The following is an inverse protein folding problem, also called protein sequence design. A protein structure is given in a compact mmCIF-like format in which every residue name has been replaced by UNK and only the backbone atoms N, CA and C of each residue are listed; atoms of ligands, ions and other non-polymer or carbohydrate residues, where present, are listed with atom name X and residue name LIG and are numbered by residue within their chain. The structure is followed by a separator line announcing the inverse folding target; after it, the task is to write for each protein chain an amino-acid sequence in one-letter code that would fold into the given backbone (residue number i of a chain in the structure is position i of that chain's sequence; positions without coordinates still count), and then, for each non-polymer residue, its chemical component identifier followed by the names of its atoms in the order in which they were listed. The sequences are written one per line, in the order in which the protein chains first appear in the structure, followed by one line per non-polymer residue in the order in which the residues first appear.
data_IF_449124981686
#
_entry.id   IF_449124981686
#
_cell.length_a   1.000
_cell.length_b   1.000
_cell.length_c   1.000
_cell.angle_alpha   90.00
_cell.angle_beta   90.00
_cell.angle_gamma   90.00
#
_symmetry.space_group_name_H-M   'P 1'
#
loop_
_entity.id
_entity.type
_entity.pdbx_description
1 polymer ?
#
# COMPACT_ATOMS: atom_id res chain seq x y z
N UNK A 1 -20.39 37.60 3.43
CA UNK A 1 -18.44 37.51 3.22
C UNK A 1 -18.24 36.13 4.53
N UNK A 2 -18.69 36.57 5.87
CA UNK A 2 -17.83 35.96 7.05
C UNK A 2 -18.44 34.17 6.63
N UNK A 3 -19.88 34.36 5.89
CA UNK A 3 -20.35 32.95 5.90
C UNK A 3 -19.68 31.84 5.01
N UNK A 4 -19.19 32.51 3.74
CA UNK A 4 -18.43 31.70 2.83
C UNK A 4 -17.25 31.59 3.09
N UNK A 5 -16.33 31.61 4.11
CA UNK A 5 -15.07 31.50 4.35
C UNK A 5 -14.85 30.65 5.55
N UNK A 6 -15.50 30.36 6.56
CA UNK A 6 -16.17 29.38 7.11
C UNK A 6 -16.70 27.86 6.19
N UNK A 7 -17.31 28.04 4.73
CA UNK A 7 -17.45 27.18 4.07
C UNK A 7 -16.37 26.20 3.95
N UNK A 8 -15.14 27.53 3.22
CA UNK A 8 -13.97 27.03 2.71
C UNK A 8 -13.36 26.25 3.91
N UNK A 9 -13.37 26.56 4.41
CA UNK A 9 -12.35 25.66 6.29
C UNK A 9 -13.06 24.36 6.13
N UNK A 10 -14.42 24.46 6.00
CA UNK A 10 -14.82 22.99 5.88
C UNK A 10 -14.31 22.16 4.86
N UNK A 11 -14.59 22.38 3.53
CA UNK A 11 -14.36 21.91 2.68
C UNK A 11 -12.33 21.42 2.59
N UNK A 12 -11.87 21.85 2.86
CA UNK A 12 -10.46 21.63 2.68
C UNK A 12 -9.45 21.35 4.16
N UNK A 13 -9.76 20.38 4.24
CA UNK A 13 -9.37 19.16 5.31
C UNK A 13 -7.93 18.12 4.38
N UNK A 14 -7.01 19.20 4.21
CA UNK A 14 -5.95 19.31 3.88
C UNK A 14 -5.34 18.13 4.63
N UNK A 15 -5.38 16.89 4.77
CA UNK A 15 -4.85 15.62 5.53
C UNK A 15 -3.42 15.27 4.93
N UNK A 16 -2.49 15.50 6.00
CA UNK A 16 -0.73 15.32 5.65
C UNK A 16 -0.08 14.28 4.20
N UNK A 17 0.42 15.03 3.61
CA UNK A 17 0.41 14.20 1.94
C UNK A 17 1.77 13.23 2.80
N UNK A 18 2.02 13.04 4.00
CA UNK A 18 2.90 12.21 4.30
C UNK A 18 1.89 10.79 4.73
N UNK A 19 0.83 10.86 4.95
CA UNK A 19 0.07 9.86 5.71
C UNK A 19 -0.99 9.18 4.48
N UNK A 20 -0.08 8.66 3.34
CA UNK A 20 -0.83 8.02 1.99
C UNK A 20 -2.31 6.54 2.48
N UNK A 21 -2.07 6.45 3.36
CA UNK A 21 -2.76 5.66 4.07
C UNK A 21 -3.00 5.75 5.40
N UNK A 22 -4.21 5.73 6.43
CA UNK A 22 -4.96 5.16 7.12
C UNK A 22 -4.71 3.74 7.69
N UNK A 23 -3.47 3.72 8.01
CA UNK A 23 -2.78 2.33 8.53
C UNK A 23 -3.69 2.13 9.48
N UNK A 24 -5.26 1.90 9.50
CA UNK A 24 -6.11 1.34 10.86
C UNK A 24 -5.39 -0.53 11.09
N UNK A 25 -5.67 -0.72 12.08
CA UNK A 25 -5.75 -2.13 12.79
C UNK A 25 -6.48 -3.40 12.02
N UNK A 26 -7.33 -2.79 11.25
CA UNK A 26 -8.77 -3.92 9.94
C UNK A 26 -7.34 -4.32 8.90
N UNK A 27 -6.25 -3.16 9.08
CA UNK A 27 -4.72 -3.26 7.53
C UNK A 27 -4.23 -4.81 7.87
N UNK A 28 -3.74 -4.96 9.23
CA UNK A 28 -3.35 -6.30 9.90
C UNK A 28 -4.23 -7.32 9.70
N UNK A 29 -5.51 -7.41 9.84
CA UNK A 29 -6.59 -8.66 10.23
C UNK A 29 -7.13 -8.78 8.87
N UNK A 30 -6.76 -8.71 7.95
CA UNK A 30 -6.84 -8.43 6.37
C UNK A 30 -5.40 -9.21 6.24
N UNK A 31 -4.23 -8.39 6.48
CA UNK A 31 -2.95 -9.25 6.22
C UNK A 31 -3.15 -11.07 6.51
N UNK A 32 -3.50 -11.05 7.89
CA UNK A 32 -3.56 -12.08 8.59
C UNK A 32 -4.49 -13.23 8.03
N UNK A 33 -5.56 -13.04 7.47
CA UNK A 33 -6.75 -13.40 6.48
C UNK A 33 -6.26 -14.25 5.59
N UNK A 34 -5.50 -13.18 4.65
CA UNK A 34 -4.66 -13.17 3.12
C UNK A 34 -3.44 -14.43 3.47
N UNK A 35 -2.70 -14.51 4.73
CA UNK A 35 -2.01 -15.20 4.96
C UNK A 35 -2.14 -16.45 5.56
N UNK A 36 -3.67 -16.82 6.24
CA UNK A 36 -4.15 -17.96 6.18
C UNK A 36 -5.12 -18.37 5.27
N UNK A 37 -5.22 -17.81 4.52
CA UNK A 37 -5.34 -18.37 3.02
C UNK A 37 -4.51 -19.16 2.52
N UNK A 38 -3.53 -18.50 2.14
CA UNK A 38 -2.03 -18.86 1.23
C UNK A 38 -1.94 -20.02 1.79
N UNK A 39 -1.51 -20.19 3.19
CA UNK A 39 -1.64 -21.17 3.77
C UNK A 39 -2.10 -22.15 3.75
N UNK A 40 -3.37 -22.05 3.96
CA UNK A 40 -4.94 -23.43 3.53
C UNK A 40 -4.46 -23.53 2.04
N UNK A 41 -4.57 -22.84 1.01
CA UNK A 41 -4.53 -23.29 -0.46
C UNK A 41 -3.21 -24.04 -0.66
N UNK A 42 -1.62 -23.87 0.35
CA UNK A 42 -0.70 -24.59 0.19
C UNK A 42 -1.21 -25.99 0.66
N UNK A 43 -1.57 -26.25 2.05
CA UNK A 43 -1.96 -26.93 2.99
C UNK A 43 -2.28 -28.31 2.31
N UNK A 44 -3.46 -27.66 1.44
CA UNK A 44 -4.51 -28.11 -0.02
C UNK A 44 -3.44 -29.03 -1.11
N UNK A 45 -2.66 -28.16 -1.71
CA UNK A 45 -1.77 -28.39 -2.82
C UNK A 45 -0.78 -28.99 -2.39
N UNK A 46 -0.10 -29.47 -0.77
CA UNK A 46 0.76 -29.89 -0.67
C UNK A 46 1.32 -31.42 -1.24
N UNK A 47 0.60 -31.84 -1.69
CA UNK A 47 0.42 -33.46 -2.43
C UNK A 47 1.39 -33.52 -3.77
N UNK A 48 0.58 -31.93 -4.30
CA UNK A 48 1.28 -31.44 -5.83
C UNK A 48 2.49 -30.76 -6.09
N UNK A 49 3.17 -30.40 -4.87
CA UNK A 49 4.06 -29.40 -4.94
C UNK A 49 5.87 -29.72 -4.21
N UNK A 50 6.96 -29.65 -5.19
CA UNK A 50 7.72 -30.30 -4.69
C UNK A 50 8.41 -29.13 -3.86
N UNK A 51 9.45 -29.27 -2.94
CA UNK A 51 9.75 -28.73 -1.59
C UNK A 51 10.18 -27.56 -2.13
N UNK A 52 11.02 -27.18 -3.51
CA UNK A 52 11.60 -25.96 -3.89
C UNK A 52 10.70 -24.74 -4.19
N UNK A 53 9.68 -25.50 -4.55
CA UNK A 53 8.17 -24.31 -4.76
C UNK A 53 7.56 -23.75 -3.88
N UNK A 54 7.83 -24.24 -2.26
CA UNK A 54 7.34 -23.63 -1.02
C UNK A 54 7.22 -22.20 -1.01
N UNK A 55 7.87 -21.46 -0.99
CA UNK A 55 7.74 -19.99 -1.13
C UNK A 55 6.89 -18.97 -1.99
N UNK A 56 6.79 -19.97 -3.22
CA UNK A 56 6.18 -19.05 -4.22
C UNK A 56 4.73 -18.21 -3.86
N UNK A 57 3.90 -19.33 -3.17
CA UNK A 57 2.66 -18.66 -2.40
C UNK A 57 2.71 -17.23 -1.28
N UNK A 58 3.61 -18.02 -0.71
CA UNK A 58 4.08 -16.75 0.65
C UNK A 58 4.41 -15.63 0.36
N UNK A 59 5.32 -15.80 -1.38
CA UNK A 59 5.65 -14.20 -1.76
C UNK A 59 4.66 -13.66 -2.91
N UNK A 60 3.67 -14.63 -3.79
CA UNK A 60 2.74 -14.09 -4.52
C UNK A 60 1.81 -13.36 -2.73
N UNK A 61 1.49 -13.72 -1.88
CA UNK A 61 0.72 -13.22 -0.90
C UNK A 61 1.27 -12.15 0.04
N UNK A 62 2.83 -12.25 0.21
CA UNK A 62 3.57 -10.29 0.49
C UNK A 62 3.47 -9.87 -0.77
N UNK A 63 3.80 -9.92 -2.37
CA UNK A 63 3.21 -9.06 -3.21
C UNK A 63 1.79 -8.19 -2.90
N UNK A 64 0.63 -8.67 -3.06
CA UNK A 64 -0.93 -8.44 -2.93
C UNK A 64 -0.70 -8.11 -1.85
N UNK A 65 -0.31 -7.69 -0.85
CA UNK A 65 -0.17 -7.15 0.60
C UNK A 65 0.23 -6.05 0.78
N UNK A 66 2.08 -6.40 0.04
CA UNK A 66 2.64 -4.75 -0.67
C UNK A 66 1.69 -4.06 -1.09
N UNK A 67 0.95 -4.17 -2.27
CA UNK A 67 -0.10 -3.90 -2.81
C UNK A 67 -1.12 -3.37 -2.47
N UNK A 68 -1.55 -3.80 -1.38
CA UNK A 68 -2.34 -3.17 -0.46
C UNK A 68 -2.61 -2.23 0.83
N UNK A 69 -1.27 -2.83 1.24
CA UNK A 69 -0.87 -2.33 2.29
C UNK A 69 0.50 -1.54 2.58
N UNK A 70 1.70 -1.67 1.86
CA UNK A 70 2.75 -0.66 1.30
C UNK A 70 3.54 -1.43 2.03
N UNK A 71 4.86 -0.72 1.63
CA UNK A 71 6.75 -1.91 2.11
C UNK A 71 6.45 -2.54 3.78
N UNK A 72 5.86 -1.24 4.57
CA UNK A 72 6.06 -1.87 6.02
C UNK A 72 5.19 -3.44 6.47
N UNK A 73 3.80 -3.39 5.65
CA UNK A 73 3.34 -4.44 6.14
C UNK A 73 3.75 -5.89 5.52
N UNK A 74 4.07 -5.74 4.55
CA UNK A 74 4.94 -6.46 3.55
C UNK A 74 6.16 -6.96 4.12
N UNK A 75 6.84 -6.59 4.45
CA UNK A 75 8.43 -6.39 5.29
C UNK A 75 8.20 -7.16 6.67
N UNK A 76 6.81 -7.14 7.41
CA UNK A 76 6.26 -7.73 8.61
C UNK A 76 5.82 -8.97 8.47
N UNK A 77 4.79 -9.35 7.47
CA UNK A 77 4.51 -10.59 6.81
C UNK A 77 5.78 -11.32 5.94
N UNK A 78 6.67 -10.97 5.48
CA UNK A 78 7.74 -11.57 4.93
C UNK A 78 8.60 -12.16 6.49
N UNK A 79 8.64 -11.33 7.61
CA UNK A 79 9.75 -11.68 8.92
C UNK A 79 8.78 -12.68 9.27
N UNK A 80 7.75 -12.86 9.13
CA UNK A 80 6.75 -14.26 9.85
C UNK A 80 6.62 -14.98 9.02
N UNK A 81 6.52 -15.23 7.62
CA UNK A 81 6.14 -15.97 6.44
C UNK A 81 8.18 -16.63 6.32
N UNK A 82 8.99 -16.66 6.51
CA UNK A 82 9.92 -17.19 6.38
C UNK A 82 9.92 -18.34 7.53
N UNK A 83 9.60 -18.66 8.55
CA UNK A 83 9.78 -19.09 9.60
C UNK A 83 8.55 -19.97 9.47
N UNK A 84 7.68 -19.41 9.42
CA UNK A 84 6.91 -20.59 9.23
C UNK A 84 6.69 -21.58 7.43
N UNK A 85 7.69 -20.77 6.52
CA UNK A 85 8.21 -22.01 5.27
C UNK A 85 9.04 -22.89 5.63
N UNK A 86 10.11 -22.25 6.44
CA UNK A 86 11.09 -23.16 6.65
C UNK A 86 10.60 -23.82 8.28
N UNK A 87 9.91 -24.34 8.90
CA UNK A 87 9.06 -25.01 9.73
C UNK A 87 8.34 -26.05 8.78
N UNK A 88 7.52 -26.13 8.57
CA UNK A 88 6.62 -26.70 7.93
C UNK A 88 6.64 -26.95 6.14
N UNK A 89 7.30 -26.31 5.51
CA UNK A 89 7.76 -27.43 4.17
C UNK A 89 9.27 -27.74 3.92
N UNK A 90 9.55 -28.00 5.06
CA UNK A 90 11.02 -28.30 4.87
C UNK A 90 11.54 -29.71 5.55
N UNK A 91 12.21 -30.56 4.91
CA UNK A 91 12.17 -32.29 5.02
C UNK A 91 13.62 -31.97 5.88
N UNK A 92 13.86 -32.26 7.17
CA UNK A 92 13.10 -33.07 7.66
C UNK A 92 12.31 -32.51 8.53
N UNK A 93 10.81 -32.77 8.22
CA UNK A 93 9.54 -31.56 9.24
C UNK A 93 9.92 -31.98 10.78
N UNK A 94 10.08 -30.88 11.12
CA UNK A 94 9.97 -30.59 12.85
C UNK A 94 11.08 -30.52 13.05
N UNK A 95 12.61 -30.53 12.33
CA UNK A 95 14.04 -30.69 12.65
C UNK A 95 14.58 -29.82 12.08
N UNK A 96 15.46 -29.16 13.04
CA UNK A 96 16.62 -28.08 12.62
C UNK A 96 17.33 -29.31 11.89
N UNK A 97 17.49 -30.07 10.85
CA UNK A 97 18.42 -30.44 10.10
C UNK A 97 19.27 -29.25 9.83
N UNK A 98 20.72 -29.15 9.84
CA UNK A 98 21.77 -27.92 9.41
C UNK A 98 21.21 -27.48 8.13
N UNK A 99 21.14 -25.76 8.39
CA UNK A 99 21.37 -24.81 7.08
C UNK A 99 21.83 -25.12 5.95
N UNK A 100 21.56 -25.57 4.84
CA UNK A 100 22.75 -26.22 3.76
C UNK A 100 22.67 -24.89 2.92
N UNK A 101 23.94 -24.41 2.71
CA UNK A 101 24.26 -23.07 1.78
C UNK A 101 23.41 -22.93 1.02
N UNK A 102 22.61 -23.72 0.39
CA UNK A 102 21.45 -23.63 -1.08
C UNK A 102 20.03 -22.94 -0.82
N UNK A 103 20.13 -23.38 0.87
CA UNK A 103 18.17 -22.62 1.27
C UNK A 103 19.21 -21.02 2.27
N UNK A 104 20.09 -21.18 2.78
CA UNK A 104 20.65 -19.66 2.48
C UNK A 104 20.24 -18.84 1.30
N UNK A 105 20.47 -19.51 -0.10
CA UNK A 105 20.82 -18.85 -1.51
C UNK A 105 19.56 -18.77 -1.72
N UNK A 106 18.96 -19.51 -2.10
CA UNK A 106 17.06 -19.42 -1.94
C UNK A 106 16.45 -18.20 -1.23
N UNK A 107 16.73 -18.48 0.33
CA UNK A 107 15.60 -17.02 1.13
C UNK A 107 16.49 -16.01 0.78
N UNK A 108 17.90 -15.51 0.51
CA UNK A 108 18.50 -14.23 -0.04
C UNK A 108 17.89 -13.85 -1.05
N UNK A 109 17.79 -14.23 -2.04
CA UNK A 109 17.01 -14.66 -3.37
C UNK A 109 15.46 -14.07 -2.99
N UNK A 110 14.61 -15.09 -2.48
CA UNK A 110 13.47 -14.80 -1.85
C UNK A 110 13.05 -13.07 -0.95
N UNK A 111 13.93 -12.50 -0.42
CA UNK A 111 13.86 -11.70 0.79
C UNK A 111 14.19 -10.48 -0.20
N UNK A 112 15.02 -10.49 -1.24
CA UNK A 112 15.35 -9.39 -2.09
C UNK A 112 14.74 -9.18 -3.20
N UNK A 113 14.07 -10.56 -3.61
CA UNK A 113 12.87 -9.97 -4.68
C UNK A 113 11.46 -9.48 -4.22
N UNK A 114 11.20 -9.49 -2.66
CA UNK A 114 10.11 -9.08 -2.41
C UNK A 114 10.22 -8.07 -1.71
N UNK A 115 11.42 -7.39 -1.54
CA UNK A 115 11.86 -6.18 -0.88
C UNK A 115 11.92 -5.33 -2.07
N UNK A 116 12.56 -5.73 -3.12
CA UNK A 116 12.53 -5.01 -4.38
C UNK A 116 11.03 -4.63 -4.66
N UNK A 117 10.33 -5.54 -4.93
CA UNK A 117 8.58 -5.14 -5.70
C UNK A 117 8.13 -4.48 -4.41
N UNK A 118 8.63 -4.77 -3.04
CA UNK A 118 7.39 -3.60 -1.91
C UNK A 118 8.26 -2.23 -1.97
N UNK A 119 9.39 -2.27 -2.59
CA UNK A 119 9.82 -1.07 -2.68
C UNK A 119 9.62 -0.14 -4.13
N UNK A 120 9.44 -0.77 -5.33
CA UNK A 120 9.01 -0.40 -6.53
C UNK A 120 7.32 0.27 -6.33
N UNK A 121 6.35 -0.61 -5.52
CA UNK A 121 5.42 -0.59 -5.55
C UNK A 121 5.22 0.78 -4.52
N UNK A 122 5.78 1.18 -3.36
CA UNK A 122 5.65 2.36 -2.12
C UNK A 122 5.83 3.70 -3.12
N UNK A 123 7.08 3.36 -3.85
CA UNK A 123 7.40 4.51 -4.64
C UNK A 123 6.54 5.10 -5.86
N UNK A 124 6.16 3.76 -6.80
CA UNK A 124 4.84 4.10 -7.67
C UNK A 124 3.90 4.93 -6.82
N UNK A 125 2.88 4.06 -5.90
CA UNK A 125 2.21 5.25 -4.72
C UNK A 125 2.00 6.06 -4.09
N UNK A 126 3.72 6.58 -4.35
CA UNK A 126 3.90 7.84 -3.54
C UNK A 126 3.94 8.94 -5.37
N UNK A 127 4.28 8.58 -6.38
CA UNK A 127 3.91 8.79 -7.58
C UNK A 127 3.07 9.10 -8.15
N UNK A 128 2.18 8.64 -7.63
CA UNK A 128 0.50 8.71 -8.02
C UNK A 128 -0.23 9.23 -6.98
N UNK A 129 -0.11 9.31 -5.73
CA UNK A 129 -0.38 10.19 -4.56
C UNK A 129 -0.19 11.75 -5.12
N UNK A 130 1.44 12.46 -5.77
CA UNK A 130 1.80 13.27 -6.14
C UNK A 130 0.73 13.90 -7.14
N UNK A 131 0.63 13.37 -8.07
CA UNK A 131 -0.37 13.10 -9.35
C UNK A 131 -1.74 13.58 -8.69
N UNK A 132 -2.19 13.13 -8.18
CA UNK A 132 -3.92 13.11 -7.05
C UNK A 132 -3.71 14.67 -6.70
N UNK A 133 -2.60 15.27 -6.18
CA UNK A 133 -2.56 16.17 -4.89
C UNK A 133 -2.56 17.01 -5.99
N UNK A 134 -2.05 17.52 -7.43
CA UNK A 134 -1.90 18.56 -7.89
C UNK A 134 -2.98 18.64 -8.89
N UNK A 135 -3.83 17.53 -9.20
CA UNK A 135 -5.30 17.31 -9.93
C UNK A 135 -5.72 18.22 -8.69
N UNK A 136 -6.25 17.90 -7.45
CA UNK A 136 -7.13 18.45 -6.61
C UNK A 136 -6.64 20.02 -6.51
N UNK A 137 -4.88 20.44 -6.01
CA UNK A 137 -4.51 21.62 -5.97
C UNK A 137 -5.08 22.63 -7.22
N UNK A 138 -5.08 21.74 -8.81
CA UNK A 138 -5.19 22.59 -10.06
C UNK A 138 -7.25 23.31 -9.93
N UNK A 139 -7.95 21.99 -9.84
CA UNK A 139 -9.20 22.08 -9.59
C UNK A 139 -9.83 23.25 -8.32
N UNK A 140 -8.92 23.29 -6.83
CA UNK A 140 -9.22 24.43 -6.51
C UNK A 140 -8.49 25.93 -6.69
N UNK A 141 -7.88 26.06 -7.56
CA UNK A 141 -7.33 27.11 -8.33
C UNK A 141 -8.12 27.41 -8.75
N UNK A 142 -8.69 26.71 -9.98
CA UNK A 142 -9.66 26.71 -10.70
C UNK A 142 -11.07 27.79 -10.96
N UNK A 143 -11.46 26.90 -9.53
CA UNK A 143 -12.17 27.06 -8.82
C UNK A 143 -12.60 28.63 -8.21
N UNK A 144 -11.09 29.19 -7.67
CA UNK A 144 -10.94 30.58 -7.21
C UNK A 144 -10.41 31.42 -8.06
N UNK A 145 -10.58 31.17 -9.12
CA UNK A 145 -10.27 31.89 -10.42
C UNK A 145 -12.08 32.55 -11.17
N UNK A 146 -12.50 31.27 -11.22
CA UNK A 146 -13.71 31.60 -11.28
C UNK A 146 -14.58 32.26 -10.44
N UNK A 147 -14.24 32.44 -9.20
CA UNK A 147 -15.41 33.16 -8.47
C UNK A 147 -14.84 34.77 -8.28
N UNK A 148 -13.46 34.81 -8.43
CA UNK A 148 -12.74 36.18 -8.81
C UNK A 148 -13.59 36.73 -9.98
N UNK A 149 -13.35 36.21 -10.72
CA UNK A 149 -13.94 36.56 -12.35
C UNK A 149 -15.40 37.08 -12.27
N UNK A 150 -16.66 36.37 -11.58
CA UNK A 150 -17.74 36.74 -11.02
C UNK A 150 -18.07 38.09 -10.24
N UNK A 151 -17.20 37.96 -9.10
CA UNK A 151 -16.93 38.84 -8.18
C UNK A 151 -16.46 40.14 -8.52
N UNK A 152 -15.40 40.15 -9.48
CA UNK A 152 -14.83 41.73 -10.65
C UNK A 152 -16.27 42.14 -11.59
N UNK A 153 -17.22 40.84 -12.44
CA UNK A 153 -18.20 41.21 -13.41
C UNK A 153 -19.71 41.85 -12.47
N UNK A 154 -19.58 41.52 -11.35
CA UNK A 154 -20.73 41.89 -9.95
C UNK A 154 -20.28 43.43 -10.16
N UNK A 155 -19.09 43.78 -9.40
CA UNK A 155 -18.80 44.95 -9.47
C UNK A 155 -18.66 45.73 -10.91
N UNK A 156 -18.42 45.59 -11.98
CA UNK A 156 -18.24 46.26 -12.67
C UNK A 156 -20.27 46.91 -12.88
N UNK A 157 -20.67 45.51 -13.04
CA UNK A 157 -22.16 46.05 -13.51
C UNK A 157 -22.52 46.81 -12.65
N UNK A 158 -22.48 46.79 -11.34
CA UNK A 158 -22.83 47.97 -10.17
C UNK A 158 -22.34 49.12 -10.77
N UNK A 159 -21.58 49.51 -10.65
CA UNK A 159 -20.58 50.67 -11.31
C UNK A 159 -21.27 51.07 -12.64
N UNK A 160 -21.76 49.91 -13.44
CA UNK A 160 -22.32 51.33 -14.46
C UNK A 160 -24.02 51.27 -14.43
N UNK A 161 -24.33 50.77 -12.97
CA UNK A 161 -25.84 51.28 -12.76
C UNK A 161 -26.05 52.44 -12.20
N UNK A 162 -24.86 52.70 -11.42
CA UNK A 162 -24.89 54.11 -10.66
C UNK A 162 -24.65 55.92 -11.78
#
# INVERSE_FOLDING_TARGET
MLSSINYLKTVMKLKNSRTWKQSGIHSVSICFVGFAIAFCLRYVLNSALDESMSMLFFSMNCIVMAYFFGFWHSTGLLAISLPTAFFFFRKPYYFFDGIAMKDAYIVIVYVSIILLASWIIEWLQRERYAAVLQQRVSETRYQLLIESDQARRVEHARNAAE
#
